data_IF_735449326541
#
_entry.id   IF_735449326541
#
_cell.length_a   1.000
_cell.length_b   1.000
_cell.length_c   1.000
_cell.angle_alpha   90.00
_cell.angle_beta   90.00
_cell.angle_gamma   90.00
#
_symmetry.space_group_name_H-M   'P 1'
#
loop_
_entity.id
_entity.type
_entity.pdbx_description
1 polymer ?
#
# COMPACT_ATOMS: atom_id res chain seq x y z
N UNK A 1 20.04 5.09 -32.32
CA UNK A 1 19.73 4.13 -31.40
C UNK A 1 20.92 3.18 -30.64
N UNK A 2 20.50 3.07 -29.69
CA UNK A 2 21.62 1.82 -29.15
C UNK A 2 20.62 1.12 -28.02
N UNK A 3 20.73 -0.42 -27.64
CA UNK A 3 20.40 -1.07 -26.60
C UNK A 3 21.28 -0.39 -25.42
N UNK A 4 20.67 -0.17 -23.89
CA UNK A 4 21.42 -0.16 -22.81
C UNK A 4 22.20 -1.21 -22.49
N UNK A 5 21.78 -2.42 -23.04
CA UNK A 5 22.74 -4.06 -22.66
C UNK A 5 23.90 -3.76 -23.58
N UNK A 6 23.47 -3.09 -24.94
CA UNK A 6 24.97 -2.87 -25.67
C UNK A 6 25.46 -1.67 -25.57
N UNK A 7 25.89 -0.60 -25.09
CA UNK A 7 26.42 0.56 -24.70
C UNK A 7 27.37 0.37 -25.14
N UNK A 8 28.45 0.82 -25.91
CA UNK A 8 29.96 1.38 -25.80
C UNK A 8 30.16 2.60 -25.11
N UNK A 9 30.90 1.92 -24.12
CA UNK A 9 31.77 3.33 -23.34
C UNK A 9 32.13 4.04 -24.28
N UNK A 10 32.28 5.51 -23.78
CA UNK A 10 33.10 6.54 -24.59
C UNK A 10 32.63 8.00 -25.22
N UNK A 11 30.76 7.24 -25.20
CA UNK A 11 30.16 8.53 -25.74
C UNK A 11 29.58 9.55 -25.14
N UNK A 12 29.30 10.48 -25.20
CA UNK A 12 29.61 11.95 -24.50
C UNK A 12 28.43 12.97 -25.49
N UNK A 13 27.41 13.28 -24.70
CA UNK A 13 26.25 13.66 -25.24
C UNK A 13 25.90 15.33 -24.60
N UNK A 14 25.37 16.45 -25.23
CA UNK A 14 24.77 17.35 -24.71
C UNK A 14 23.49 17.03 -24.74
N UNK A 15 22.55 15.92 -24.98
CA UNK A 15 21.19 15.38 -24.90
C UNK A 15 21.44 14.36 -25.16
N UNK A 16 20.78 13.29 -24.05
CA UNK A 16 20.57 11.85 -24.00
C UNK A 16 18.94 11.04 -23.69
N UNK A 17 18.86 10.88 -24.11
CA UNK A 17 16.90 10.02 -24.25
C UNK A 17 17.02 8.97 -24.19
N UNK A 18 16.90 8.70 -22.92
CA UNK A 18 16.21 7.03 -23.10
C UNK A 18 14.93 6.83 -23.27
N UNK A 19 14.32 6.30 -24.07
CA UNK A 19 12.72 6.41 -24.72
C UNK A 19 12.58 4.39 -24.26
N UNK A 20 11.57 3.95 -23.45
CA UNK A 20 11.38 2.56 -23.22
C UNK A 20 12.12 1.56 -22.87
N UNK A 21 13.26 2.18 -22.43
CA UNK A 21 14.35 1.06 -21.99
C UNK A 21 14.21 -0.16 -20.97
N UNK A 22 12.61 -0.13 -20.27
CA UNK A 22 12.34 -1.12 -19.48
C UNK A 22 11.57 -2.34 -20.56
N UNK A 23 11.43 -1.94 -22.12
CA UNK A 23 10.52 -2.99 -22.81
C UNK A 23 11.41 -3.69 -23.36
N UNK A 24 11.23 -4.79 -23.73
CA UNK A 24 11.86 -6.28 -23.90
C UNK A 24 10.47 -6.68 -24.93
N UNK A 25 10.57 -6.90 -26.22
CA UNK A 25 9.58 -7.12 -26.52
C UNK A 25 9.58 -9.04 -27.11
N UNK A 26 10.60 -9.02 -27.25
CA UNK A 26 11.26 -10.65 -27.13
C UNK A 26 10.97 -11.67 -25.69
N UNK A 27 11.36 -10.50 -24.75
CA UNK A 27 11.41 -11.67 -23.51
C UNK A 27 10.64 -11.17 -22.39
N UNK A 28 10.00 -11.75 -21.60
CA UNK A 28 9.05 -11.38 -20.00
C UNK A 28 10.13 -10.77 -19.36
N UNK A 29 9.71 -9.47 -18.98
CA UNK A 29 10.57 -8.42 -17.70
C UNK A 29 10.45 -9.18 -16.51
N UNK A 30 11.94 -9.76 -16.32
CA UNK A 30 11.56 -10.42 -14.59
C UNK A 30 12.57 -9.10 -13.98
N UNK A 31 12.59 -9.63 -12.62
CA UNK A 31 13.26 -8.80 -12.00
C UNK A 31 15.08 -8.99 -11.98
N UNK A 32 15.55 -9.47 -12.53
CA UNK A 32 16.70 -10.29 -12.70
C UNK A 32 17.44 -8.93 -13.96
N UNK A 33 15.75 -9.13 -14.93
CA UNK A 33 16.27 -7.92 -15.90
C UNK A 33 16.49 -6.62 -15.59
N UNK A 34 15.41 -6.43 -15.07
CA UNK A 34 15.01 -5.06 -14.76
C UNK A 34 16.53 -4.84 -13.27
N UNK A 35 16.72 -5.42 -12.64
CA UNK A 35 18.31 -5.42 -11.79
C UNK A 35 19.29 -4.71 -12.48
N UNK A 36 19.58 -5.53 -14.04
CA UNK A 36 20.32 -5.27 -14.84
C UNK A 36 20.51 -4.09 -15.74
N UNK A 37 19.05 -3.88 -16.29
CA UNK A 37 18.86 -2.37 -17.03
C UNK A 37 19.25 -1.22 -15.93
N UNK A 38 18.90 -1.14 -14.68
CA UNK A 38 19.04 -0.65 -13.47
C UNK A 38 20.23 -0.31 -13.33
N UNK A 39 21.00 -1.06 -13.20
CA UNK A 39 22.53 -1.12 -12.66
C UNK A 39 22.79 -0.79 -14.01
N UNK A 40 23.35 -0.74 -15.10
CA UNK A 40 23.78 -0.28 -16.57
C UNK A 40 23.66 1.52 -16.80
N UNK A 41 22.05 1.62 -16.30
CA UNK A 41 21.41 2.85 -16.02
C UNK A 41 22.39 3.74 -15.02
N UNK A 42 22.16 3.47 -14.26
CA UNK A 42 23.52 4.21 -13.09
C UNK A 42 24.65 4.16 -13.16
N UNK A 43 25.26 2.88 -13.43
CA UNK A 43 26.66 2.91 -13.70
C UNK A 43 27.14 3.90 -15.05
N UNK A 44 26.49 3.97 -16.04
CA UNK A 44 27.12 3.86 -17.61
C UNK A 44 26.15 4.99 -18.23
N UNK A 45 24.74 5.23 -17.93
CA UNK A 45 24.02 6.34 -19.07
C UNK A 45 24.17 7.96 -17.75
N UNK A 46 23.86 7.55 -16.79
CA UNK A 46 24.41 8.88 -15.95
C UNK A 46 25.62 9.90 -16.12
N UNK A 47 26.48 9.17 -17.11
CA UNK A 47 27.80 9.58 -17.12
C UNK A 47 27.66 10.31 -18.51
N UNK A 48 26.39 10.31 -19.02
CA UNK A 48 26.50 10.09 -20.82
C UNK A 48 26.62 11.82 -21.05
N UNK A 49 25.75 12.52 -20.25
CA UNK A 49 25.60 13.82 -20.24
C UNK A 49 27.08 14.72 -20.14
N UNK A 50 27.31 15.47 -21.10
CA UNK A 50 28.48 16.43 -21.01
C UNK A 50 28.31 17.56 -19.66
N UNK A 51 29.16 18.47 -19.04
CA UNK A 51 28.28 19.48 -18.45
C UNK A 51 27.42 20.66 -18.70
N UNK A 52 26.55 20.46 -18.38
CA UNK A 52 25.42 21.56 -18.59
C UNK A 52 24.22 20.83 -20.14
N UNK A 53 24.55 19.45 -19.67
CA UNK A 53 23.69 18.59 -20.74
C UNK A 53 22.66 17.72 -19.81
N UNK A 54 21.99 17.45 -20.52
CA UNK A 54 20.26 17.14 -20.11
C UNK A 54 20.11 15.61 -20.20
N UNK A 55 19.34 15.03 -19.57
CA UNK A 55 18.85 13.67 -19.74
C UNK A 55 17.96 12.77 -19.43
N UNK A 56 16.99 12.28 -20.39
CA UNK A 56 15.34 12.61 -20.34
C UNK A 56 15.30 10.62 -20.57
N UNK A 57 14.46 10.34 -19.32
CA UNK A 57 13.90 9.30 -19.19
C UNK A 57 12.36 9.02 -19.68
N UNK A 58 11.77 8.58 -20.56
CA UNK A 58 10.13 8.21 -20.70
C UNK A 58 10.51 7.09 -20.76
N UNK A 59 9.41 6.53 -20.51
CA UNK A 59 8.49 5.40 -20.88
C UNK A 59 7.11 4.57 -19.69
N UNK A 60 7.40 3.48 -20.13
CA UNK A 60 6.12 2.86 -19.07
C UNK A 60 6.83 2.03 -17.90
N UNK A 61 6.39 1.96 -16.75
CA UNK A 61 7.31 1.10 -15.75
C UNK A 61 6.64 0.21 -15.60
N UNK A 62 7.74 -1.16 -15.77
CA UNK A 62 7.25 -2.80 -16.29
C UNK A 62 7.36 -3.67 -14.58
N UNK A 63 7.40 -2.95 -13.49
CA UNK A 63 7.73 -3.58 -12.20
C UNK A 63 7.84 -2.15 -10.90
N UNK A 64 7.25 -2.79 -10.08
CA UNK A 64 7.46 -1.96 -8.70
C UNK A 64 8.59 -1.53 -8.21
N UNK A 65 9.52 -2.35 -8.35
CA UNK A 65 11.26 -2.04 -8.54
C UNK A 65 12.01 -1.54 -9.43
N UNK A 66 11.36 -1.36 -10.53
CA UNK A 66 11.91 -0.41 -11.93
C UNK A 66 12.96 0.57 -11.42
N UNK A 67 13.78 0.95 -12.96
CA UNK A 67 14.15 2.29 -12.61
C UNK A 67 13.20 3.39 -12.66
N UNK A 68 12.57 3.80 -12.84
CA UNK A 68 11.46 4.73 -12.91
C UNK A 68 11.04 5.01 -11.37
N UNK A 69 10.67 3.78 -10.73
CA UNK A 69 10.73 3.94 -9.01
C UNK A 69 12.14 4.11 -8.35
N UNK A 70 13.05 3.63 -8.65
CA UNK A 70 13.87 3.76 -8.06
C UNK A 70 14.86 4.90 -8.12
N UNK A 71 14.47 5.70 -9.34
CA UNK A 71 14.84 7.09 -9.79
C UNK A 71 14.17 7.83 -8.53
N UNK A 72 12.75 7.69 -8.78
CA UNK A 72 11.78 8.84 -8.02
C UNK A 72 12.72 9.06 -6.27
N UNK A 73 13.03 7.46 -5.64
CA UNK A 73 13.46 7.24 -4.17
C UNK A 73 14.76 7.76 -4.40
N UNK A 74 15.50 7.41 -5.56
CA UNK A 74 17.37 7.67 -5.28
C UNK A 74 17.99 8.54 -5.09
N UNK A 75 17.02 8.94 -6.52
CA UNK A 75 17.97 10.18 -7.60
C UNK A 75 17.54 11.63 -7.45
N UNK A 76 18.00 12.27 -6.16
CA UNK A 76 17.13 13.53 -6.42
C UNK A 76 17.46 15.04 -7.35
N UNK A 77 18.72 14.67 -8.19
CA UNK A 77 18.50 14.88 -9.10
C UNK A 77 17.62 14.83 -10.53
N UNK A 78 16.59 14.46 -10.64
CA UNK A 78 15.60 14.07 -11.55
C UNK A 78 14.50 14.61 -11.13
N UNK A 79 14.17 15.37 -12.18
CA UNK A 79 12.32 15.89 -11.57
C UNK A 79 11.75 14.50 -12.74
N UNK A 80 10.55 14.44 -11.59
CA UNK A 80 10.10 13.12 -11.54
C UNK A 80 8.30 13.13 -11.79
N UNK A 81 8.12 13.02 -12.80
CA UNK A 81 6.25 12.62 -13.11
C UNK A 81 5.65 11.94 -13.40
N UNK A 82 4.68 11.77 -13.15
CA UNK A 82 4.02 10.07 -13.72
C UNK A 82 2.64 10.72 -14.16
N UNK A 83 1.93 10.58 -15.59
CA UNK A 83 0.89 10.89 -16.21
C UNK A 83 -0.20 9.29 -15.85
N UNK A 84 -0.95 9.19 -15.35
CA UNK A 84 -1.84 8.29 -15.47
C UNK A 84 -3.23 8.82 -16.28
N UNK A 85 -3.37 7.61 -17.09
CA UNK A 85 -4.78 8.11 -18.04
C UNK A 85 -6.05 8.39 -17.70
N UNK A 86 -6.34 7.69 -16.50
CA UNK A 86 -7.55 8.11 -15.43
C UNK A 86 -6.66 9.11 -14.17
N UNK A 87 -7.39 10.38 -14.24
CA UNK A 87 -6.81 10.87 -13.32
C UNK A 87 -7.95 10.90 -11.95
N UNK A 88 -9.56 10.91 -12.07
CA UNK A 88 -10.23 10.46 -11.05
C UNK A 88 -11.15 9.64 -11.72
N UNK A 89 -11.56 8.79 -11.08
CA UNK A 89 -12.11 7.58 -11.35
C UNK A 89 -13.67 8.04 -10.93
N UNK A 90 -13.97 8.39 -9.87
CA UNK A 90 -15.30 9.11 -9.86
C UNK A 90 -16.01 9.88 -10.36
N UNK A 91 -14.80 10.91 -10.72
CA UNK A 91 -15.62 12.41 -11.55
C UNK A 91 -15.53 11.70 -13.06
N UNK A 92 -14.59 10.67 -13.90
CA UNK A 92 -14.37 10.02 -14.40
C UNK A 92 -13.65 11.01 -15.33
N UNK A 93 -12.44 11.50 -14.49
CA UNK A 93 -11.82 13.19 -15.65
C UNK A 93 -10.16 11.95 -16.10
N UNK A 94 -9.97 12.37 -17.51
CA UNK A 94 -9.06 11.89 -17.74
C UNK A 94 -8.02 12.91 -18.00
N UNK A 95 -6.52 12.22 -18.85
CA UNK A 95 -5.51 13.19 -18.62
C UNK A 95 -5.47 13.81 -19.97
N UNK A 96 -6.26 13.57 -20.90
CA UNK A 96 -6.69 13.70 -22.41
C UNK A 96 -7.97 13.14 -23.08
N UNK A 97 -9.11 14.06 -22.62
CA UNK A 97 -10.39 13.74 -22.45
C UNK A 97 -10.55 13.91 -24.52
N UNK A 98 -9.78 14.39 -25.41
CA UNK A 98 -10.57 14.66 -26.54
C UNK A 98 -9.99 13.26 -27.61
N UNK A 99 -8.87 12.84 -26.72
CA UNK A 99 -8.11 11.58 -27.26
C UNK A 99 -8.69 10.20 -26.87
N UNK A 100 -8.71 9.85 -25.57
CA UNK A 100 -8.73 8.89 -24.70
C UNK A 100 -9.91 9.72 -23.34
N UNK A 101 -11.16 10.13 -23.43
CA UNK A 101 -12.43 9.79 -23.03
C UNK A 101 -12.23 8.66 -21.80
N UNK A 102 -13.09 8.90 -21.31
CA UNK A 102 -13.39 7.73 -19.70
C UNK A 102 -13.67 6.60 -20.19
N UNK A 103 -15.07 6.54 -21.07
CA UNK A 103 -15.47 5.58 -21.63
C UNK A 103 -14.66 4.42 -22.70
N UNK A 104 -13.71 5.63 -23.09
CA UNK A 104 -12.88 4.62 -24.44
C UNK A 104 -11.99 4.21 -23.98
N UNK A 105 -11.71 4.53 -22.89
CA UNK A 105 -10.14 4.22 -21.75
C UNK A 105 -10.67 2.66 -21.31
N UNK A 106 -12.33 2.65 -20.85
CA UNK A 106 -12.69 1.58 -20.08
C UNK A 106 -12.74 0.38 -21.47
N UNK A 107 -13.50 0.74 -22.40
CA UNK A 107 -13.87 -0.23 -23.87
C UNK A 107 -11.76 -0.98 -24.33
N UNK A 108 -10.64 0.34 -23.84
CA UNK A 108 -9.68 -0.47 -24.07
C UNK A 108 -9.18 -1.59 -22.94
N UNK A 109 -9.45 -1.47 -21.89
CA UNK A 109 -9.26 -2.44 -20.78
C UNK A 109 -10.34 -3.27 -20.87
N UNK A 110 -11.43 -3.25 -21.22
CA UNK A 110 -11.99 -4.54 -20.58
C UNK A 110 -12.35 -5.17 -22.39
N UNK A 111 -11.96 -4.61 -23.19
CA UNK A 111 -12.36 -5.24 -24.73
C UNK A 111 -11.20 -5.49 -25.38
N UNK A 112 -10.21 -4.97 -25.14
CA UNK A 112 -8.85 -4.69 -25.79
C UNK A 112 -7.67 -5.46 -25.45
N UNK A 113 -7.08 -5.16 -24.33
CA UNK A 113 -5.96 -5.52 -23.83
C UNK A 113 -5.85 -6.24 -21.98
N UNK A 114 -7.05 -6.05 -21.50
CA UNK A 114 -7.26 -6.36 -20.20
C UNK A 114 -7.15 -5.43 -19.05
N UNK A 115 -7.11 -5.40 -17.84
CA UNK A 115 -6.99 -4.94 -16.68
C UNK A 115 -5.66 -5.11 -16.24
N UNK A 116 -4.92 -5.99 -16.23
CA UNK A 116 -3.39 -6.40 -16.67
C UNK A 116 -2.54 -5.46 -17.15
N UNK A 117 -2.62 -5.00 -18.81
CA UNK A 117 -2.08 -4.41 -19.35
C UNK A 117 -2.40 -2.76 -19.19
N UNK A 118 -3.78 -2.69 -18.85
CA UNK A 118 -4.48 -1.38 -18.82
C UNK A 118 -3.26 -0.55 -17.86
N UNK A 119 -3.96 -1.61 -16.61
CA UNK A 119 -3.46 -1.28 -15.37
C UNK A 119 -1.67 -0.60 -15.56
N UNK A 120 -0.79 -1.40 -15.96
CA UNK A 120 0.51 -0.84 -16.22
C UNK A 120 0.83 -0.33 -17.41
N UNK A 121 0.16 0.08 -18.48
CA UNK A 121 0.32 0.89 -19.52
C UNK A 121 -0.24 2.13 -19.55
N UNK A 122 -1.62 2.39 -19.12
CA UNK A 122 -2.31 3.59 -18.90
C UNK A 122 -2.72 3.98 -17.55
N UNK A 123 -2.49 3.30 -16.49
CA UNK A 123 -1.99 3.75 -15.59
C UNK A 123 -1.00 3.81 -14.39
N UNK A 124 0.47 3.51 -15.32
CA UNK A 124 1.33 3.56 -14.88
C UNK A 124 1.67 2.24 -13.42
N UNK A 125 0.97 1.67 -13.39
CA UNK A 125 0.43 0.82 -12.08
C UNK A 125 0.80 -0.77 -12.75
N UNK A 126 2.81 -0.95 -12.38
CA UNK A 126 3.00 -2.17 -12.68
C UNK A 126 2.28 -3.25 -11.57
N UNK A 127 1.91 -2.99 -10.59
CA UNK A 127 1.33 -4.16 -9.36
C UNK A 127 0.21 -4.96 -9.59
N UNK A 128 0.37 -5.37 -10.48
CA UNK A 128 -0.51 -6.33 -11.14
C UNK A 128 0.09 -7.76 -11.15
N UNK A 129 0.42 -8.37 -9.87
CA UNK A 129 0.85 -9.86 -9.85
C UNK A 129 -0.45 -10.93 -9.74
N UNK A 130 -0.06 -11.97 -10.88
CA UNK A 130 -1.33 -13.13 -10.74
C UNK A 130 -0.69 -13.63 -9.59
N UNK A 131 0.32 -13.20 -8.39
CA UNK A 131 0.76 -13.83 -7.43
C UNK A 131 -0.09 -13.08 -5.80
N UNK A 132 -0.68 -12.03 -6.35
CA UNK A 132 -1.09 -11.32 -5.33
C UNK A 132 -2.23 -12.16 -4.18
N UNK A 133 -1.87 -11.88 -3.09
CA UNK A 133 -2.64 -12.39 -1.98
C UNK A 133 -4.00 -12.47 -2.25
N UNK A 134 -4.84 -11.38 -2.36
CA UNK A 134 -6.12 -10.79 -3.34
C UNK A 134 -6.30 -10.88 -4.31
N UNK A 135 -7.47 -11.48 -5.13
CA UNK A 135 -7.90 -10.91 -6.18
C UNK A 135 -8.48 -9.55 -5.79
N UNK A 136 -8.50 -8.67 -7.07
CA UNK A 136 -8.82 -7.07 -6.91
C UNK A 136 -10.51 -7.26 -6.39
N UNK A 137 -11.00 -8.01 -7.08
CA UNK A 137 -12.88 -8.30 -7.41
C UNK A 137 -12.77 -9.11 -5.93
N UNK A 138 -12.54 -10.04 -5.00
CA UNK A 138 -12.44 -9.90 -3.81
C UNK A 138 -12.45 -8.61 -2.83
N UNK A 139 -11.68 -7.97 -2.91
CA UNK A 139 -11.55 -6.45 -1.88
C UNK A 139 -12.84 -5.48 -2.29
N UNK A 140 -12.86 -5.31 -4.32
CA UNK A 140 -13.61 -4.52 -4.27
C UNK A 140 -15.19 -4.72 -4.04
N UNK A 141 -15.86 -6.07 -4.23
CA UNK A 141 -17.02 -6.61 -3.43
C UNK A 141 -17.45 -6.04 -1.79
N UNK A 142 -16.21 -5.88 -1.33
CA UNK A 142 -16.31 -5.74 0.15
C UNK A 142 -16.15 -4.14 0.60
N UNK A 143 -16.04 -3.30 -0.96
CA UNK A 143 -16.01 -2.07 -0.58
C UNK A 143 -17.55 -1.33 -0.21
N UNK A 144 -17.79 -0.89 0.36
CA UNK A 144 -19.27 -0.06 0.98
C UNK A 144 -18.65 1.57 0.50
N UNK A 145 -19.10 2.12 -0.54
CA UNK A 145 -18.78 3.49 -0.97
C UNK A 145 -19.55 4.55 -0.16
N UNK A 146 -20.80 4.21 0.83
CA UNK A 146 -21.29 4.58 1.78
C UNK A 146 -20.64 4.83 3.13
N UNK A 147 -19.40 4.39 3.10
CA UNK A 147 -18.44 4.17 4.28
C UNK A 147 -18.06 5.37 4.61
N UNK A 148 -18.56 6.64 5.73
CA UNK A 148 -17.05 7.42 5.83
C UNK A 148 -16.74 7.39 6.97
N UNK A 149 -15.22 8.25 6.95
CA UNK A 149 -14.69 8.32 8.27
C UNK A 149 -15.60 8.60 9.73
N UNK A 150 -15.14 7.68 10.60
CA UNK A 150 -16.12 8.84 11.90
C UNK A 150 -14.90 9.20 12.90
N UNK A 151 -15.73 10.63 13.39
CA UNK A 151 -14.39 11.11 14.11
C UNK A 151 -14.69 10.77 15.75
N UNK A 152 -15.14 10.10 16.35
CA UNK A 152 -15.89 9.39 17.42
C UNK A 152 -15.87 8.43 17.66
N UNK A 153 -16.28 7.85 18.84
CA UNK A 153 -17.06 6.46 19.00
C UNK A 153 -18.57 6.24 18.68
N UNK A 154 -19.06 5.51 18.23
CA UNK A 154 -20.40 5.29 17.77
C UNK A 154 -21.28 5.15 18.71
N UNK A 155 -21.26 4.32 19.37
CA UNK A 155 -21.58 3.80 20.47
C UNK A 155 -21.44 2.60 21.74
N UNK A 156 -22.55 2.65 22.91
CA UNK A 156 -21.77 1.58 24.25
C UNK A 156 -21.74 0.07 23.22
N UNK A 157 -22.15 -0.54 23.07
CA UNK A 157 -22.79 -1.97 22.43
C UNK A 157 -21.34 -2.47 21.49
N UNK A 158 -20.59 -1.23 20.94
CA UNK A 158 -19.83 -1.53 19.58
C UNK A 158 -17.94 -1.45 19.93
N UNK A 159 -17.15 -2.65 19.67
CA UNK A 159 -15.87 -2.98 20.29
C UNK A 159 -15.06 -2.54 18.83
N UNK A 160 -14.34 -1.62 19.32
CA UNK A 160 -13.53 -0.89 18.24
C UNK A 160 -11.94 -1.67 19.02
N UNK A 161 -11.44 -2.21 17.42
CA UNK A 161 -10.21 -2.48 17.54
C UNK A 161 -9.31 -2.08 16.39
N UNK A 162 -7.68 -1.89 16.65
CA UNK A 162 -7.19 -1.21 15.52
C UNK A 162 -5.86 -2.07 15.32
N UNK A 163 -5.28 -1.39 14.71
CA UNK A 163 -4.13 -2.41 13.67
C UNK A 163 -3.58 -1.22 13.09
N UNK A 164 -1.79 -1.44 13.60
CA UNK A 164 -0.92 -0.02 13.44
C UNK A 164 0.19 -0.62 12.79
N UNK A 165 0.45 -0.68 11.19
CA UNK A 165 1.44 -1.17 10.53
C UNK A 165 2.77 -0.02 10.80
N UNK A 166 3.59 -0.25 10.61
CA UNK A 166 4.82 0.51 11.43
C UNK A 166 6.07 1.08 10.26
N UNK A 167 5.48 2.02 9.37
CA UNK A 167 6.43 2.19 8.15
C UNK A 167 7.88 2.72 9.02
N UNK A 168 9.14 2.32 7.88
CA UNK A 168 10.13 2.62 8.28
C UNK A 168 10.45 4.43 7.76
N UNK A 169 11.20 5.18 8.34
CA UNK A 169 11.34 6.58 8.34
C UNK A 169 11.42 7.03 6.63
N UNK A 170 11.38 6.49 5.53
CA UNK A 170 10.93 6.91 4.36
C UNK A 170 9.83 5.92 3.20
N UNK A 171 8.45 5.07 4.47
CA UNK A 171 7.53 4.63 4.13
C UNK A 171 6.78 5.10 4.77
N UNK A 172 5.04 5.35 4.66
CA UNK A 172 4.20 5.55 5.38
C UNK A 172 3.80 4.46 6.28
N UNK A 173 3.80 4.91 7.56
CA UNK A 173 2.69 3.82 8.04
C UNK A 173 1.92 3.83 8.15
N UNK A 174 0.88 3.00 8.11
CA UNK A 174 -1.13 2.90 8.28
C UNK A 174 -1.37 2.16 9.76
N UNK A 175 -2.67 3.37 10.26
CA UNK A 175 -2.94 2.90 11.35
C UNK A 175 -4.93 2.32 11.01
N UNK A 176 -5.51 1.79 11.38
CA UNK A 176 -7.25 1.58 10.95
C UNK A 176 -7.66 0.67 12.09
N UNK A 177 -8.98 1.39 12.72
CA UNK A 177 -10.01 1.11 13.33
C UNK A 177 -10.99 0.18 12.72
N UNK A 178 -11.64 -1.14 13.43
CA UNK A 178 -12.23 -1.68 12.88
C UNK A 178 -13.79 -1.75 14.18
N UNK A 179 -14.84 -1.58 13.90
CA UNK A 179 -15.53 -1.83 14.56
C UNK A 179 -16.50 -3.41 14.32
N UNK A 180 -16.80 -4.16 15.48
CA UNK A 180 -17.41 -5.36 15.34
C UNK A 180 -18.70 -5.30 15.65
N UNK A 181 -19.58 -5.61 14.95
CA UNK A 181 -21.14 -5.29 14.76
C UNK A 181 -21.52 -6.16 14.43
N UNK A 182 -22.72 -7.18 15.33
CA UNK A 182 -23.28 -8.18 15.00
C UNK A 182 -23.03 -8.93 14.07
N UNK A 183 -21.25 -9.41 14.37
CA UNK A 183 -21.05 -10.76 12.94
C UNK A 183 -20.48 -9.99 11.71
N UNK A 184 -20.61 -8.79 11.78
CA UNK A 184 -19.50 -7.66 10.46
C UNK A 184 -18.52 -7.21 10.85
N UNK A 185 -17.31 -6.86 10.60
CA UNK A 185 -16.56 -5.91 10.91
C UNK A 185 -16.41 -4.96 10.05
N UNK A 186 -16.51 -3.65 10.19
CA UNK A 186 -16.46 -2.42 9.36
C UNK A 186 -15.47 -1.85 10.10
N UNK A 187 -15.14 -1.01 8.78
CA UNK A 187 -13.57 -0.49 8.96
C UNK A 187 -14.25 1.17 9.18
N UNK A 188 -14.17 1.94 10.30
CA UNK A 188 -15.03 3.17 10.25
C UNK A 188 -13.27 4.21 10.64
N UNK A 189 -12.45 3.93 10.41
CA UNK A 189 -11.27 4.88 10.51
C UNK A 189 -9.70 4.29 9.54
N UNK A 190 -9.19 5.18 8.63
CA UNK A 190 -8.07 4.93 8.12
C UNK A 190 -7.17 5.94 8.02
N UNK A 191 -5.88 6.06 8.01
CA UNK A 191 -4.66 6.93 8.18
C UNK A 191 -3.56 6.63 7.05
N UNK A 192 -3.09 6.77 6.60
CA UNK A 192 -1.69 6.95 5.84
C UNK A 192 -0.65 7.89 6.48
N UNK A 193 -0.11 7.86 7.56
CA UNK A 193 1.13 9.06 8.20
C UNK A 193 2.28 8.66 7.42
N UNK A 194 2.27 10.12 6.62
CA UNK A 194 3.44 10.04 5.61
C UNK A 194 4.17 11.24 6.29
N UNK A 195 5.52 10.33 6.01
CA UNK A 195 7.08 11.04 6.77
C UNK A 195 6.58 11.61 8.49
N UNK A 196 5.61 11.00 9.58
CA UNK A 196 5.38 11.80 10.34
C UNK A 196 6.56 10.60 11.54
N UNK A 197 7.25 11.61 12.61
CA UNK A 197 7.65 10.92 13.32
C UNK A 197 7.15 9.85 14.45
N UNK A 198 8.11 8.86 14.99
CA UNK A 198 6.87 8.35 15.91
C UNK A 198 6.55 8.75 17.12
N UNK A 199 7.15 9.86 17.35
CA UNK A 199 6.50 10.49 18.95
C UNK A 199 5.13 11.02 18.07
N UNK A 200 4.94 11.63 17.15
CA UNK A 200 4.12 12.47 16.71
C UNK A 200 3.03 11.08 16.18
N UNK A 201 3.02 10.18 15.82
CA UNK A 201 2.29 8.65 15.28
C UNK A 201 2.01 8.37 16.97
N UNK A 202 2.80 8.33 17.61
CA UNK A 202 2.29 7.30 18.74
C UNK A 202 1.17 8.10 19.72
N UNK A 203 1.10 10.17 19.87
CA UNK A 203 0.52 11.18 20.31
C UNK A 203 -1.21 10.84 19.67
N UNK A 204 -0.63 10.82 18.14
CA UNK A 204 -1.91 11.19 17.48
C UNK A 204 -3.09 9.46 17.86
N UNK A 205 -2.27 8.40 17.53
CA UNK A 205 -2.79 6.56 17.89
C UNK A 205 -3.46 7.04 19.43
N UNK A 206 -2.56 7.60 20.00
CA UNK A 206 -3.19 7.62 21.82
C UNK A 206 -4.56 8.68 21.80
N UNK A 207 -4.50 9.92 20.91
CA UNK A 207 -5.94 10.24 20.81
C UNK A 207 -7.00 9.99 20.25
N UNK A 208 -6.67 9.15 18.92
CA UNK A 208 -7.63 8.22 18.76
C UNK A 208 -8.02 6.72 19.91
N UNK A 209 -6.79 6.38 20.60
CA UNK A 209 -7.76 5.51 21.61
C UNK A 209 -8.53 6.35 22.72
N UNK A 210 -8.86 7.30 22.64
CA UNK A 210 -9.62 8.10 23.83
C UNK A 210 -10.83 8.68 22.95
N UNK A 211 -10.97 8.82 21.77
CA UNK A 211 -11.92 9.54 20.81
C UNK A 211 -13.06 8.53 20.20
N UNK A 212 -12.29 7.04 20.03
CA UNK A 212 -13.17 5.78 19.65
C UNK A 212 -13.12 4.89 21.07
N UNK A 213 -12.60 4.61 22.33
CA UNK A 213 -12.74 3.84 23.49
C UNK A 213 -11.90 2.51 22.93
N UNK A 214 -10.95 2.92 21.90
CA UNK A 214 -10.78 1.58 21.21
C UNK A 214 -9.98 0.34 22.03
N UNK A 215 -10.64 -0.47 22.06
CA UNK A 215 -9.81 -1.77 23.51
C UNK A 215 -8.78 -2.24 23.14
N UNK A 216 -8.46 -2.55 21.96
CA UNK A 216 -6.69 -3.29 21.24
C UNK A 216 -6.09 -2.08 20.60
N UNK A 217 -4.98 -2.38 20.12
CA UNK A 217 -4.33 -1.81 19.15
C UNK A 217 -3.25 -2.47 18.93
N UNK A 218 -2.95 -3.31 17.48
CA UNK A 218 -2.09 -4.17 17.54
C UNK A 218 -1.27 -4.00 16.72
N UNK A 219 0.08 -4.06 17.02
CA UNK A 219 1.52 -3.31 16.19
C UNK A 219 2.55 -4.22 15.80
N UNK A 220 3.08 -3.82 14.59
CA UNK A 220 4.41 -4.56 14.13
C UNK A 220 5.39 -4.15 15.31
N UNK A 221 5.86 -5.41 16.27
CA UNK A 221 7.16 -4.97 17.31
C UNK A 221 8.29 -5.83 17.21
N UNK A 222 8.62 -5.81 15.92
CA UNK A 222 9.74 -6.55 15.18
C UNK A 222 10.81 -5.77 15.94
N UNK A 223 11.00 -4.55 15.16
CA UNK A 223 12.37 -4.00 15.61
C UNK A 223 12.50 -3.10 16.14
N UNK A 224 11.50 -3.30 17.53
CA UNK A 224 11.88 -2.40 18.75
C UNK A 224 11.39 -1.26 18.60
N UNK A 225 10.85 -0.69 17.64
CA UNK A 225 10.96 0.92 17.19
C UNK A 225 10.24 1.87 18.34
N UNK A 226 9.05 1.07 19.31
CA UNK A 226 8.33 1.72 20.09
C UNK A 226 8.68 1.34 21.38
N UNK A 227 9.78 0.38 21.43
CA UNK A 227 10.22 -0.07 22.94
C UNK A 227 10.25 0.79 23.68
N UNK A 228 11.09 2.32 23.37
CA UNK A 228 11.39 3.29 24.12
C UNK A 228 10.24 4.32 24.76
N UNK A 229 9.14 4.38 23.97
CA UNK A 229 7.43 4.80 24.31
C UNK A 229 7.30 3.76 25.22
N UNK A 230 6.72 2.36 25.01
CA UNK A 230 6.85 1.77 26.56
C UNK A 230 7.61 1.37 27.53
N UNK A 231 8.49 1.70 27.85
CA UNK A 231 9.56 2.09 29.12
C UNK A 231 8.81 3.32 29.75
N UNK A 232 8.78 4.55 28.61
CA UNK A 232 8.67 5.65 29.49
C UNK A 232 7.10 6.00 29.82
N UNK A 233 6.39 4.76 29.71
CA UNK A 233 4.96 4.96 29.89
C UNK A 233 3.93 5.38 28.58
N UNK A 234 4.82 6.01 27.71
CA UNK A 234 3.85 6.75 26.68
C UNK A 234 2.41 5.99 26.07
N UNK A 235 2.97 4.37 25.83
CA UNK A 235 2.79 3.23 25.31
C UNK A 235 1.33 2.69 26.56
N UNK A 236 0.15 2.97 26.16
CA UNK A 236 -0.54 2.40 27.76
C UNK A 236 -0.34 0.83 27.79
N UNK A 237 0.19 0.09 28.40
CA UNK A 237 0.12 -1.02 28.48
C UNK A 237 -1.68 -2.04 28.28
N UNK A 238 -1.82 -2.67 28.03
CA UNK A 238 -3.29 -3.80 27.98
C UNK A 238 -3.88 -2.84 27.00
N UNK A 239 -3.66 -1.82 25.96
CA UNK A 239 -4.26 -1.59 24.89
C UNK A 239 -3.46 -2.30 24.02
N UNK A 240 -2.11 -1.12 23.98
CA UNK A 240 -1.53 -1.62 22.84
C UNK A 240 -0.85 -2.80 23.13
N UNK A 241 -1.26 -3.90 22.23
CA UNK A 241 -0.44 -5.15 22.09
C UNK A 241 0.32 -5.44 21.04
N UNK A 242 1.31 -5.89 21.12
CA UNK A 242 2.88 -5.74 20.29
C UNK A 242 2.71 -7.03 19.87
N UNK A 243 2.78 -7.69 18.00
CA UNK A 243 3.02 -8.86 17.52
C UNK A 243 4.41 -8.95 16.77
N UNK A 244 4.86 -10.10 17.01
CA UNK A 244 6.00 -10.12 16.71
C UNK A 244 6.10 -10.71 15.46
N UNK A 245 6.25 -10.29 14.14
CA UNK A 245 6.38 -10.26 12.82
C UNK A 245 7.29 -11.92 12.17
N UNK A 246 7.45 -13.05 12.95
CA UNK A 246 7.90 -14.39 12.56
C UNK A 246 6.84 -14.87 11.38
N UNK A 247 7.29 -15.59 10.33
CA UNK A 247 7.14 -16.34 9.26
C UNK A 247 5.88 -16.69 9.94
N UNK A 248 5.57 -17.75 10.70
CA UNK A 248 4.25 -18.39 11.83
C UNK A 248 3.49 -17.20 11.41
N UNK A 249 3.39 -16.31 12.25
CA UNK A 249 2.57 -15.39 12.46
C UNK A 249 1.73 -14.64 11.58
N UNK A 250 2.86 -14.08 10.19
CA UNK A 250 2.38 -13.56 9.37
C UNK A 250 1.32 -14.32 8.51
N UNK A 251 2.03 -16.13 8.43
CA UNK A 251 1.18 -16.70 8.05
C UNK A 251 -0.66 -16.40 8.39
N UNK A 252 -0.43 -16.45 9.80
CA UNK A 252 -1.65 -16.76 10.73
C UNK A 252 -2.69 -15.51 10.25
N UNK A 253 -2.22 -14.53 10.51
CA UNK A 253 -2.43 -12.96 10.31
C UNK A 253 -3.40 -12.93 8.50
N UNK A 254 -2.43 -13.46 7.97
CA UNK A 254 -3.00 -13.67 6.13
C UNK A 254 -3.63 -14.42 5.92
N UNK A 255 -3.63 -15.63 6.66
CA UNK A 255 -5.21 -16.68 6.68
C UNK A 255 -6.30 -16.57 7.32
N UNK A 256 -6.67 -15.30 8.72
CA UNK A 256 -7.24 -14.94 9.31
C UNK A 256 -7.66 -14.23 8.12
N UNK A 257 -6.81 -13.17 7.90
CA UNK A 257 -7.92 -12.04 6.87
C UNK A 257 -8.23 -12.05 5.81
N UNK A 258 -7.78 -13.64 5.03
CA UNK A 258 -8.24 -14.51 3.58
C UNK A 258 -10.19 -15.04 4.33
N UNK A 259 -9.59 -15.70 5.02
CA UNK A 259 -10.89 -16.37 5.90
C UNK A 259 -12.28 -15.41 6.04
N UNK A 260 -11.78 -13.93 6.71
CA UNK A 260 -12.56 -12.46 7.12
C UNK A 260 -13.05 -12.24 5.13
N UNK A 261 -12.48 -12.23 4.51
CA UNK A 261 -12.46 -11.41 3.06
C UNK A 261 -13.71 -12.61 2.51
N UNK A 262 -13.07 -13.74 2.54
CA UNK A 262 -13.88 -15.25 2.07
C UNK A 262 -15.16 -15.26 2.46
N UNK A 263 -15.41 -15.06 3.54
CA UNK A 263 -16.55 -14.97 4.38
C UNK A 263 -17.60 -13.45 4.08
N UNK A 264 -17.28 -12.92 3.49
CA UNK A 264 -17.93 -11.64 3.65
C UNK A 264 -18.12 -10.68 4.47
N UNK A 265 -17.10 -11.39 5.24
CA UNK A 265 -17.48 -10.66 6.63
C UNK A 265 -17.35 -9.56 7.31
N UNK A 266 -15.98 -8.49 6.23
CA UNK A 266 -15.61 -6.93 6.17
C UNK A 266 -16.04 -5.92 5.45
N UNK A 267 -16.18 -4.59 5.50
CA UNK A 267 -16.62 -4.04 5.03
C UNK A 267 -15.78 -2.59 5.40
N UNK A 268 -14.90 -2.11 4.08
CA UNK A 268 -13.68 -0.93 3.47
C UNK A 268 -14.71 -0.32 3.35
N UNK A 269 -13.79 0.88 3.85
CA UNK A 269 -14.18 2.42 2.97
C UNK A 269 -13.82 2.19 1.71
N UNK A 270 -14.01 3.30 0.73
CA UNK A 270 -13.76 3.69 -0.16
C UNK A 270 -12.62 4.75 -0.10
N UNK A 271 -11.41 3.43 -0.39
CA UNK A 271 -9.56 4.17 -0.31
C UNK A 271 -8.63 3.55 -1.81
N UNK A 272 -8.60 4.27 -2.93
CA UNK A 272 -7.82 3.66 -3.64
C UNK A 272 -6.55 3.32 -3.18
N UNK A 273 -5.79 4.05 -2.64
CA UNK A 273 -4.25 3.94 -1.51
C UNK A 273 -4.47 2.86 -1.09
N UNK A 274 -5.65 2.31 0.00
CA UNK A 274 -5.47 1.01 0.62
C UNK A 274 -5.77 0.02 -0.22
N UNK A 275 -6.46 0.16 -0.93
CA UNK A 275 -6.81 -1.09 -1.95
C UNK A 275 -5.69 -1.42 -2.76
N UNK A 276 -4.83 -0.43 -3.05
CA UNK A 276 -3.81 -0.42 -3.64
C UNK A 276 -2.74 -1.60 -3.15
N UNK A 277 -2.20 -0.91 -2.06
CA UNK A 277 -1.64 -1.28 -0.61
C UNK A 277 -2.31 -2.83 0.17
N UNK A 278 -3.32 -2.86 0.17
CA UNK A 278 -3.59 -4.42 0.05
C UNK A 278 -3.42 -5.67 -1.00
N UNK A 279 -3.29 -5.17 -2.36
CA UNK A 279 -2.85 -5.88 -3.56
C UNK A 279 -1.82 -6.26 -3.52
N UNK A 280 -1.06 -5.04 -2.83
CA UNK A 280 0.17 -5.45 -3.15
C UNK A 280 1.10 -6.31 -2.38
N UNK A 281 0.60 -7.11 -1.87
CA UNK A 281 1.02 -8.58 -1.11
C UNK A 281 0.70 -10.01 -1.81
N UNK A 282 1.63 -9.99 -2.24
CA UNK A 282 1.91 -11.56 -2.74
C UNK A 282 1.91 -12.65 -1.71
N UNK A 283 1.33 -13.97 -2.33
CA UNK A 283 1.26 -15.41 -1.78
C UNK A 283 2.31 -15.65 -0.95
N UNK A 284 3.82 -15.34 -1.41
CA UNK A 284 4.49 -14.91 -0.18
C UNK A 284 4.92 -14.34 0.80
N UNK A 285 3.46 -13.67 0.80
CA UNK A 285 3.32 -12.66 1.87
C UNK A 285 4.49 -11.68 2.14
N UNK A 286 4.88 -11.27 0.58
CA UNK A 286 6.12 -10.38 0.40
C UNK A 286 5.24 -9.30 -0.23
N UNK A 287 5.48 -7.90 0.44
CA UNK A 287 4.81 -6.85 -0.23
C UNK A 287 6.00 -6.25 -0.96
N UNK A 288 5.35 -5.88 -2.28
CA UNK A 288 5.80 -5.39 -3.61
C UNK A 288 6.22 -3.64 -3.46
N UNK A 289 7.06 -2.89 -3.20
CA UNK A 289 7.54 -1.49 -2.76
C UNK A 289 6.60 -0.92 -3.41
N UNK A 290 6.11 -0.38 -3.87
CA UNK A 290 5.20 0.67 -4.39
C UNK A 290 4.95 2.25 -4.32
N UNK A 291 4.84 3.13 -4.80
CA UNK A 291 4.49 4.88 -4.67
C UNK A 291 3.64 5.01 -3.11
N UNK A 292 3.13 3.99 -2.93
CA UNK A 292 1.87 4.20 -1.54
C UNK A 292 2.31 3.60 -0.71
N UNK A 293 3.30 2.77 -0.75
CA UNK A 293 3.82 1.77 0.74
C UNK A 293 3.98 0.27 0.21
N UNK A 294 4.74 -0.51 1.64
CA UNK A 294 4.54 -2.22 1.15
C UNK A 294 3.73 -3.06 2.01
N UNK A 295 2.57 -2.49 1.05
CA UNK A 295 1.27 -3.57 1.85
C UNK A 295 1.31 -3.41 3.08
N UNK A 296 1.18 -1.80 3.60
CA UNK A 296 0.90 -1.32 5.47
C UNK A 296 -0.30 -1.46 5.62
N UNK A 297 -1.30 -1.04 4.97
CA UNK A 297 -2.86 -1.54 4.89
C UNK A 297 -3.04 -3.11 5.18
N UNK A 298 -2.13 -3.87 4.36
CA UNK A 298 -2.98 -5.74 4.46
C UNK A 298 -2.34 -5.73 6.04
N UNK A 299 -1.02 -5.66 6.38
CA UNK A 299 -0.57 -5.59 7.77
C UNK A 299 -1.58 -4.99 8.30
N UNK A 300 -1.60 -3.78 8.65
CA UNK A 300 -2.59 -3.04 9.96
C UNK A 300 -3.74 -3.98 9.73
N UNK A 301 -4.40 -3.83 8.60
CA UNK A 301 -5.88 -5.00 8.46
C UNK A 301 -5.32 -6.16 9.40
N UNK A 302 -5.04 -7.00 8.63
CA UNK A 302 -4.40 -8.23 9.31
C UNK A 302 -3.94 -8.45 10.60
N UNK A 303 -3.18 -7.14 11.25
CA UNK A 303 -3.04 -6.71 12.88
C UNK A 303 -4.69 -7.62 13.49
N UNK A 304 -5.12 -5.94 13.32
CA UNK A 304 -6.88 -5.93 13.34
C UNK A 304 -7.64 -6.63 14.02
N UNK A 305 -7.55 -8.18 12.40
CA UNK A 305 -8.21 -9.22 12.80
C UNK A 305 -7.95 -10.48 13.39
N UNK A 306 -6.49 -10.28 14.07
CA UNK A 306 -5.58 -11.52 14.58
C UNK A 306 -6.26 -11.92 16.04
N UNK A 307 -7.39 -10.53 16.25
CA UNK A 307 -7.57 -11.52 17.96
C UNK A 307 -9.17 -12.49 17.19
N UNK A 308 -9.32 -12.84 15.93
CA UNK A 308 -10.09 -13.98 15.80
C UNK A 308 -10.41 -15.43 16.35
N UNK A 309 -8.87 -15.88 16.20
CA UNK A 309 -8.48 -17.27 16.36
C UNK A 309 -9.07 -17.82 18.15
N UNK A 310 -9.70 -16.75 18.96
CA UNK A 310 -9.93 -17.30 20.36
C UNK A 310 -11.38 -16.99 20.53
N UNK A 311 -12.22 -17.17 19.60
CA UNK A 311 -13.90 -17.17 19.95
C UNK A 311 -14.22 -15.82 20.02
N UNK A 312 -15.52 -15.53 20.88
CA UNK A 312 -16.54 -14.45 20.78
C UNK A 312 -15.36 -13.87 21.39
N UNK A 313 -15.26 -12.79 21.45
CA UNK A 313 -14.61 -11.18 22.24
C UNK A 313 -15.05 -11.52 23.70
N UNK A 314 -14.71 -12.05 24.74
CA UNK A 314 -15.50 -11.94 26.08
C UNK A 314 -16.32 -10.61 26.12
N UNK A 315 -17.43 -10.68 26.13
CA UNK A 315 -18.38 -9.89 26.92
C UNK A 315 -18.19 -10.10 28.15
N UNK A 316 -17.49 -8.83 28.82
CA UNK A 316 -17.19 -8.86 30.14
C UNK A 316 -18.40 -7.97 30.41
N UNK A 317 -19.63 -8.80 30.73
CA UNK A 317 -20.93 -8.53 30.75
C UNK A 317 -20.74 -7.43 32.58
N UNK A 318 -21.09 -6.06 32.30
CA UNK A 318 -20.65 -5.42 33.40
C UNK A 318 -22.18 -6.13 34.27
N UNK A 319 -22.08 -6.79 35.06
CA UNK A 319 -22.88 -6.96 36.04
C UNK A 319 -23.21 -5.63 36.68
N UNK A 320 -24.80 -5.11 36.24
CA UNK A 320 -25.29 -4.20 36.99
C UNK A 320 -25.12 -4.36 38.35
N UNK A 321 -24.64 -3.28 39.11
CA UNK A 321 -25.16 -3.23 40.56
C UNK A 321 -26.57 -2.54 40.10
N UNK A 322 -27.88 -3.34 39.86
CA UNK A 322 -29.00 -3.05 40.13
C UNK A 322 -29.31 -3.89 41.08
N UNK A 323 -29.39 -3.64 42.24
CA UNK A 323 -30.55 -4.27 43.62
C UNK A 323 -29.93 -3.19 44.73
N UNK A 324 -30.89 -2.44 44.81
CA UNK A 324 -31.67 -1.64 46.05
C UNK A 324 -31.73 -0.18 46.55
#
# INVERSE_FOLDING_TARGET
PASILRFNRGWHGYGVICDDILQDPTNEMNITIIQTITNAFFEEVLSLPIEGGELHLVGTAQHSEDLFFQIKNKAKRFNWAMYRAIINDVDKTTLWPEMFGYNRLMEIKDQEIGEKAFSKEYMCSPVWSEDAYFKRDEIMNLVDPGLNQLNSWPGEDEILIAGYDIGKVRHPSHFTIFMHAKGLIIQVYQVFMDNWDYTKQVEFINQKIDDFKIRRVYFDATRGELESFMEQGVIRRGIWQPIKFTQSEKFKMAANFAKTVTKGAIRFQNSQRMIRSILSVNNNLEALETTDGHGDAFWSIAMALSHRDGGPVPIIGVRGAFNR
#
